data_IF_830836469436
#
_entry.id   IF_830836469436
#
_cell.length_a   1.000
_cell.length_b   1.000
_cell.length_c   1.000
_cell.angle_alpha   90.00
_cell.angle_beta   90.00
_cell.angle_gamma   90.00
#
_symmetry.space_group_name_H-M   'P 1'
#
loop_
_entity.id
_entity.type
_entity.pdbx_description
1 polymer ?
#
# COMPACT_ATOMS: atom_id res chain seq x y z
N UNK A 1 16.56 3.04 11.02
CA UNK A 1 16.77 2.84 12.06
C UNK A 1 16.41 1.04 12.23
N UNK A 2 16.17 0.67 13.16
CA UNK A 2 16.49 -0.81 13.23
C UNK A 2 14.85 -1.22 12.69
N UNK A 3 14.72 -1.78 11.58
CA UNK A 3 13.66 -2.69 11.31
C UNK A 3 12.35 -3.31 11.91
N UNK A 4 11.76 -3.21 11.34
CA UNK A 4 10.43 -3.67 11.78
C UNK A 4 10.57 -5.47 11.49
N UNK A 5 10.81 -6.06 13.21
CA UNK A 5 10.78 -7.78 13.25
C UNK A 5 9.16 -8.28 12.76
N UNK A 6 9.29 -8.61 11.50
CA UNK A 6 8.08 -9.28 10.87
C UNK A 6 8.13 -10.95 11.29
N UNK A 7 7.61 -11.29 12.52
CA UNK A 7 7.87 -12.75 12.26
C UNK A 7 6.36 -13.56 12.66
N UNK A 8 5.68 -14.31 11.91
CA UNK A 8 6.03 -14.94 10.67
C UNK A 8 6.37 -13.76 9.26
N UNK A 9 6.86 -14.02 8.20
CA UNK A 9 7.74 -12.58 7.19
C UNK A 9 6.12 -13.04 6.84
N UNK A 10 5.09 -12.76 6.83
CA UNK A 10 3.65 -12.18 6.19
C UNK A 10 3.47 -10.99 7.00
N UNK A 11 2.20 -10.17 6.30
CA UNK A 11 1.56 -9.27 6.59
C UNK A 11 0.53 -9.08 5.54
N UNK A 12 -0.49 -8.70 5.61
CA UNK A 12 -1.78 -7.96 5.11
C UNK A 12 -1.18 -6.84 3.70
N UNK A 13 -1.51 -6.47 2.62
CA UNK A 13 -1.35 -5.69 1.73
C UNK A 13 -2.24 -4.27 1.98
N UNK A 14 -2.02 -3.07 2.01
CA UNK A 14 -2.67 -2.20 2.58
C UNK A 14 -3.97 -2.22 1.39
N UNK A 15 -5.25 -2.49 2.24
CA UNK A 15 -5.96 -3.25 1.00
C UNK A 15 -8.00 -2.57 1.69
N UNK A 16 -8.73 -3.12 1.39
CA UNK A 16 -10.20 -2.89 2.04
C UNK A 16 -10.01 -4.24 3.61
N UNK A 17 -9.62 -4.85 3.09
CA UNK A 17 -9.93 -5.84 4.33
C UNK A 17 -8.49 -5.57 5.93
N UNK A 18 -8.39 -4.03 6.20
CA UNK A 18 -7.81 -3.59 6.57
C UNK A 18 -8.68 -2.21 6.95
N UNK A 19 -9.63 -2.04 6.95
CA UNK A 19 -10.39 -0.64 7.01
C UNK A 19 -10.75 -0.72 8.08
N UNK A 20 -11.33 -1.42 8.96
CA UNK A 20 -12.36 -1.48 10.34
C UNK A 20 -11.35 -1.70 11.69
N UNK A 21 -11.91 -1.25 12.53
CA UNK A 21 -11.22 -1.62 13.93
C UNK A 21 -11.21 -3.33 14.16
N UNK A 22 -11.94 -4.17 13.66
CA UNK A 22 -12.29 -5.29 13.75
C UNK A 22 -11.36 -6.42 13.15
N UNK A 23 -11.32 -5.76 11.11
CA UNK A 23 -10.39 -6.08 10.88
C UNK A 23 -8.38 -6.25 10.73
N UNK A 24 -8.59 -4.71 11.58
CA UNK A 24 -6.92 -4.79 12.47
C UNK A 24 -6.69 -5.56 13.29
N UNK A 25 -7.93 -5.68 14.56
CA UNK A 25 -8.21 -6.64 15.47
C UNK A 25 -7.72 -8.48 15.04
N UNK A 26 -8.45 -8.84 14.05
CA UNK A 26 -7.89 -10.24 13.29
C UNK A 26 -7.13 -10.54 13.05
N UNK A 27 -6.65 -9.39 11.91
CA UNK A 27 -4.84 -9.16 11.48
C UNK A 27 -3.96 -9.67 13.01
N UNK A 28 -3.80 -8.54 13.65
CA UNK A 28 -3.20 -8.75 15.13
C UNK A 28 -3.16 -9.72 15.68
N UNK A 29 -4.25 -10.52 16.05
CA UNK A 29 -4.47 -11.82 16.74
C UNK A 29 -4.19 -12.79 15.79
N UNK A 30 -4.04 -12.89 14.37
CA UNK A 30 -3.59 -13.61 13.75
C UNK A 30 -1.82 -14.57 14.20
N UNK A 31 -2.34 -15.62 14.03
CA UNK A 31 -0.74 -16.42 14.51
C UNK A 31 0.18 -16.18 12.78
N UNK A 32 -0.32 -16.16 11.90
CA UNK A 32 0.33 -16.40 10.81
C UNK A 32 0.42 -15.36 9.70
N UNK A 33 0.35 -14.04 10.99
CA UNK A 33 0.89 -12.44 10.49
C UNK A 33 1.92 -12.07 11.42
N UNK A 34 3.37 -11.85 10.72
CA UNK A 34 4.44 -10.99 11.60
C UNK A 34 4.13 -9.20 11.92
N UNK A 35 3.11 -9.01 11.21
CA UNK A 35 2.95 -7.37 11.57
C UNK A 35 1.49 -6.85 10.61
N UNK A 36 0.85 -6.31 10.96
CA UNK A 36 -0.51 -5.16 10.43
C UNK A 36 -0.14 -4.11 9.67
N UNK A 37 -0.62 -3.72 8.48
CA UNK A 37 -0.42 -2.95 7.72
C UNK A 37 -2.39 -1.86 7.72
N UNK A 38 -2.23 -0.87 8.10
CA UNK A 38 -3.85 -0.25 7.49
C UNK A 38 -3.97 -0.14 6.41
N UNK A 39 -4.98 0.32 5.94
CA UNK A 39 -5.49 0.65 4.65
C UNK A 39 -4.83 2.24 4.34
N UNK A 40 -4.58 2.20 3.45
CA UNK A 40 -3.71 4.41 2.79
C UNK A 40 -5.14 4.73 3.38
N UNK A 41 -4.51 5.93 4.59
CA UNK A 41 -5.68 6.40 4.82
C UNK A 41 -4.96 7.99 4.36
N UNK A 42 -6.09 9.22 4.41
CA UNK A 42 -5.27 10.49 4.66
C UNK A 42 -6.13 11.13 6.04
N UNK A 43 -5.07 12.35 6.15
CA UNK A 43 -5.75 13.21 7.09
C UNK A 43 -7.44 12.83 7.85
N UNK A 44 -7.88 13.50 6.54
CA UNK A 44 -9.06 13.75 6.80
C UNK A 44 -10.44 12.82 6.17
N UNK A 45 -9.57 11.63 5.45
CA UNK A 45 -10.40 10.26 5.16
C UNK A 45 -10.36 10.75 3.08
N UNK A 46 -10.57 9.79 2.41
CA UNK A 46 -11.00 9.52 1.12
C UNK A 46 -12.27 9.80 0.63
N UNK A 47 -13.26 10.63 0.40
CA UNK A 47 -14.47 10.65 -0.70
C UNK A 47 -15.09 9.57 -1.15
N UNK A 48 -14.86 8.13 -0.80
CA UNK A 48 -15.31 7.28 -0.96
C UNK A 48 -16.77 6.87 -1.55
N UNK A 49 -17.25 6.30 -2.75
CA UNK A 49 -18.42 6.26 -3.48
C UNK A 49 -19.02 5.00 -4.10
N UNK A 50 -19.39 4.23 -3.49
CA UNK A 50 -19.44 2.87 -3.66
C UNK A 50 -20.52 2.95 -4.91
N UNK A 51 -20.59 3.73 -5.77
CA UNK A 51 -20.82 3.41 -7.16
C UNK A 51 -19.86 3.36 -8.28
N UNK A 52 -18.56 3.25 -7.67
CA UNK A 52 -17.44 3.84 -8.56
C UNK A 52 -16.20 3.31 -7.66
N UNK A 53 -16.19 2.91 -6.91
CA UNK A 53 -15.19 2.85 -6.06
C UNK A 53 -15.52 1.27 -5.69
N UNK A 54 -15.34 0.45 -6.62
CA UNK A 54 -15.21 -1.53 -6.40
C UNK A 54 -14.24 -2.08 -6.54
N UNK A 55 -14.16 -3.26 -6.50
CA UNK A 55 -13.38 -4.26 -6.58
C UNK A 55 -14.12 -6.01 -7.26
N UNK A 56 -13.35 -6.34 -7.99
CA UNK A 56 -13.95 -7.63 -8.84
C UNK A 56 -13.11 -8.70 -8.31
N UNK A 57 -13.39 -10.10 -8.21
CA UNK A 57 -12.37 -10.98 -7.98
C UNK A 57 -12.41 -11.86 -9.72
N UNK A 58 -11.90 -12.67 -10.37
CA UNK A 58 -12.06 -13.32 -11.68
C UNK A 58 -10.53 -13.92 -12.28
N UNK A 59 -11.09 -14.98 -12.66
CA UNK A 59 -10.05 -15.82 -13.38
C UNK A 59 -9.99 -15.66 -15.16
N UNK A 60 -8.33 -15.77 -15.52
CA UNK A 60 -8.74 -16.01 -16.83
C UNK A 60 -8.52 -17.20 -17.16
N UNK A 61 -8.57 -18.03 -16.40
CA UNK A 61 -8.50 -19.82 -17.34
C UNK A 61 -10.15 -19.87 -16.94
N UNK A 62 -11.12 -19.58 -16.39
CA UNK A 62 -12.29 -20.21 -16.53
C UNK A 62 -13.08 -19.26 -17.24
N UNK A 63 -12.74 -17.81 -16.97
CA UNK A 63 -13.02 -16.42 -17.69
C UNK A 63 -14.39 -16.05 -16.55
N UNK A 64 -14.47 -16.35 -15.67
CA UNK A 64 -15.69 -16.07 -14.53
C UNK A 64 -15.22 -14.84 -14.08
N UNK A 65 -16.09 -14.48 -13.36
CA UNK A 65 -15.81 -12.88 -12.44
C UNK A 65 -16.78 -13.11 -11.84
N UNK A 66 -16.59 -12.65 -10.46
CA UNK A 66 -17.38 -12.23 -9.45
C UNK A 66 -17.34 -10.81 -8.57
N UNK A 67 -18.19 -9.89 -7.86
CA UNK A 67 -18.05 -8.23 -7.54
C UNK A 67 -18.55 -9.07 -5.66
N UNK A 68 -18.92 -9.90 -5.65
CA UNK A 68 -18.89 -10.41 -4.17
C UNK A 68 -18.23 -10.13 -3.00
N UNK A 69 -18.52 -9.23 -2.24
CA UNK A 69 -17.80 -8.74 -0.88
C UNK A 69 -17.98 -9.53 -0.24
N UNK A 70 -16.63 -11.08 -0.20
CA UNK A 70 -16.62 -11.92 0.90
C UNK A 70 -15.04 -12.56 0.71
N UNK A 71 -15.18 -13.16 2.13
CA UNK A 71 -14.05 -13.90 2.25
C UNK A 71 -13.89 -15.30 2.13
N UNK A 72 -15.42 -15.60 1.93
CA UNK A 72 -15.80 -16.93 1.48
C UNK A 72 -15.12 -17.20 -0.22
N UNK A 73 -14.80 -16.32 -0.95
CA UNK A 73 -13.80 -16.60 -2.18
C UNK A 73 -12.72 -17.65 -2.09
N UNK A 74 -12.64 -18.18 -2.55
CA UNK A 74 -11.17 -19.11 -2.83
C UNK A 74 -10.93 -18.62 -3.44
N UNK A 75 -9.48 -17.92 -3.22
CA UNK A 75 -8.49 -17.65 -4.01
C UNK A 75 -8.12 -18.94 -5.16
N UNK A 76 -7.94 -20.04 -5.19
CA UNK A 76 -8.25 -21.34 -6.14
C UNK A 76 -9.37 -20.82 -7.25
N UNK A 77 -10.30 -20.37 -7.04
CA UNK A 77 -11.08 -20.27 -8.16
C UNK A 77 -11.29 -18.78 -8.75
N UNK A 78 -11.00 -17.98 -8.07
CA UNK A 78 -10.18 -16.57 -8.44
C UNK A 78 -9.26 -15.67 -7.96
N UNK A 79 -8.40 -16.40 -9.12
CA UNK A 79 -6.64 -16.12 -8.32
C UNK A 79 -6.25 -14.75 -9.09
N UNK A 80 -7.10 -13.78 -9.26
CA UNK A 80 -6.63 -12.20 -9.92
C UNK A 80 -8.29 -11.84 -9.21
N UNK A 81 -7.75 -10.18 -9.28
CA UNK A 81 -8.75 -8.72 -8.72
C UNK A 81 -8.12 -7.97 -9.84
N UNK A 82 -9.51 -7.04 -10.02
CA UNK A 82 -9.17 -5.68 -9.93
C UNK A 82 -10.41 -5.05 -9.37
N UNK A 83 -9.62 -3.92 -9.06
CA UNK A 83 -10.23 -2.37 -8.30
C UNK A 83 -10.22 -1.41 -9.19
N UNK A 84 -11.27 -0.66 -8.84
CA UNK A 84 -11.33 1.09 -8.83
C UNK A 84 -11.16 1.39 -7.65
N UNK A 85 -10.63 0.47 -6.85
CA UNK A 85 -10.80 1.93 -5.28
C UNK A 85 -9.97 3.13 -5.20
N UNK A 86 -10.77 4.02 -4.62
CA UNK A 86 -9.73 5.32 -3.73
C UNK A 86 -8.95 4.49 -3.17
N UNK A 87 -8.92 5.71 -1.66
CA UNK A 87 -8.14 5.33 -0.39
C UNK A 87 -9.15 5.13 0.60
N UNK A 88 -8.71 5.14 2.00
CA UNK A 88 -9.89 4.78 3.35
C UNK A 88 -10.62 6.21 2.93
N UNK A 89 -11.87 5.68 3.65
CA UNK A 89 -12.63 6.90 3.83
C UNK A 89 -12.32 7.07 5.08
N UNK A 90 -12.23 6.34 6.30
CA UNK A 90 -11.60 6.39 7.47
C UNK A 90 -10.24 7.27 7.42
N UNK A 91 -10.18 8.29 8.47
CA UNK A 91 -9.71 9.55 8.72
C UNK A 91 -8.01 8.77 9.62
N UNK A 92 -7.09 9.46 8.92
CA UNK A 92 -5.92 8.73 9.86
C UNK A 92 -6.09 8.73 11.39
N UNK A 93 -6.72 10.19 12.11
CA UNK A 93 -6.63 9.88 13.72
C UNK A 93 -7.66 8.47 13.88
N UNK A 94 -8.61 8.19 13.18
CA UNK A 94 -9.37 6.98 14.11
C UNK A 94 -8.69 5.45 13.93
N UNK A 95 -7.81 5.64 12.71
CA UNK A 95 -6.79 3.97 12.72
C UNK A 95 -5.65 4.31 14.12
N UNK A 96 -5.54 5.30 14.05
CA UNK A 96 -4.16 5.77 15.65
C UNK A 96 -4.98 5.59 16.67
N UNK A 97 -6.11 5.64 16.89
CA UNK A 97 -7.43 5.25 18.04
C UNK A 97 -7.05 3.70 18.39
N UNK A 98 -7.61 3.14 16.71
CA UNK A 98 -8.05 1.84 17.01
C UNK A 98 -6.65 0.70 17.21
N UNK A 99 -5.86 1.26 16.51
CA UNK A 99 -4.02 0.87 16.53
C UNK A 99 -4.16 0.78 18.22
N UNK A 100 -4.10 1.93 19.44
CA UNK A 100 -3.67 2.72 20.69
C UNK A 100 -4.72 1.18 21.27
N UNK A 101 -6.16 0.93 20.79
CA UNK A 101 -7.18 0.28 21.59
C UNK A 101 -6.94 -1.04 21.84
N UNK A 102 -6.56 -1.66 20.56
CA UNK A 102 -6.05 -3.07 20.14
C UNK A 102 -5.09 -3.31 20.66
N UNK A 103 -3.97 -2.78 20.68
CA UNK A 103 -2.56 -3.05 21.53
C UNK A 103 -3.09 -2.56 22.95
N UNK A 104 -3.62 -2.29 23.32
CA UNK A 104 -3.86 -1.88 25.03
C UNK A 104 -4.56 -2.94 25.78
N UNK A 105 -5.31 -3.64 24.59
CA UNK A 105 -6.56 -4.22 25.09
C UNK A 105 -5.97 -5.87 24.91
N UNK A 106 -4.72 -6.26 24.41
CA UNK A 106 -3.63 -7.05 23.89
C UNK A 106 -2.69 -7.01 24.21
N UNK A 107 -2.19 -7.08 25.80
CA UNK A 107 -0.85 -6.93 26.08
C UNK A 107 -0.17 -8.13 25.76
N UNK A 108 0.38 -8.50 24.99
CA UNK A 108 1.67 -9.48 24.24
C UNK A 108 2.84 -9.14 24.43
N UNK A 109 3.67 -10.20 24.79
CA UNK A 109 4.82 -10.09 25.48
C UNK A 109 5.95 -9.85 24.31
N UNK A 110 5.34 -9.74 23.00
CA UNK A 110 5.98 -9.46 21.73
C UNK A 110 4.77 -9.38 21.04
N UNK A 111 4.76 -7.81 21.17
CA UNK A 111 3.81 -6.98 20.15
C UNK A 111 4.37 -7.40 18.15
N UNK A 112 3.12 -7.50 18.22
CA UNK A 112 3.30 -7.38 16.52
C UNK A 112 3.00 -5.85 15.83
N UNK A 113 3.99 -5.60 14.98
CA UNK A 113 4.29 -4.16 14.57
C UNK A 113 3.16 -3.90 13.42
N UNK A 114 2.88 -2.29 14.03
CA UNK A 114 2.02 -1.96 12.78
C UNK A 114 2.25 -1.03 11.73
N UNK A 115 2.16 -1.25 10.52
CA UNK A 115 2.78 -0.52 9.45
C UNK A 115 1.48 0.65 9.06
N UNK A 116 1.46 1.67 9.46
CA UNK A 116 0.58 2.82 9.06
C UNK A 116 0.81 3.09 7.76
N UNK A 117 -0.09 3.00 6.67
CA UNK A 117 -0.24 3.38 5.33
C UNK A 117 -0.86 4.65 5.03
N UNK A 118 -0.29 5.60 4.51
CA UNK A 118 -0.65 6.81 4.35
C UNK A 118 -0.41 7.80 3.36
N UNK A 119 -1.56 8.73 2.85
CA UNK A 119 -1.16 9.35 1.32
C UNK A 119 -1.52 10.69 1.50
N UNK A 120 -1.52 11.52 0.79
CA UNK A 120 -1.87 12.84 0.46
C UNK A 120 -0.86 14.18 -0.22
N UNK A 121 -0.81 15.33 -0.22
CA UNK A 121 -0.15 16.27 -0.50
C UNK A 121 1.42 16.04 0.76
N UNK A 122 2.98 16.49 0.03
CA UNK A 122 3.89 16.07 0.99
C UNK A 122 3.19 16.61 1.96
N UNK A 123 3.07 17.75 2.51
CA UNK A 123 3.01 18.27 3.61
C UNK A 123 1.59 17.38 4.55
N UNK A 124 0.75 17.03 4.02
CA UNK A 124 -0.02 16.34 4.77
C UNK A 124 1.07 14.94 5.16
N UNK A 125 1.55 14.13 4.34
CA UNK A 125 2.52 13.09 4.59
C UNK A 125 3.75 13.73 5.69
N UNK A 126 3.69 14.63 5.74
CA UNK A 126 5.11 15.06 6.97
C UNK A 126 3.75 15.21 8.03
N UNK A 127 2.85 15.28 8.16
CA UNK A 127 1.99 15.41 9.37
C UNK A 127 1.43 14.25 10.00
N UNK A 128 1.16 13.42 8.84
CA UNK A 128 0.30 12.02 9.03
C UNK A 128 1.67 11.25 9.85
N UNK A 129 3.34 11.36 9.14
CA UNK A 129 4.17 10.85 9.98
C UNK A 129 4.58 11.38 11.45
N UNK A 130 4.03 12.73 11.54
CA UNK A 130 4.06 13.00 13.21
C UNK A 130 3.56 12.37 14.26
N UNK A 131 2.28 12.73 13.15
CA UNK A 131 1.08 12.14 14.48
C UNK A 131 1.34 10.61 14.33
N UNK A 132 1.98 9.60 13.55
CA UNK A 132 2.25 8.33 13.51
C UNK A 132 3.49 8.31 14.84
N UNK A 133 4.31 8.80 14.92
CA UNK A 133 5.71 9.34 15.46
C UNK A 133 5.24 9.39 17.17
N UNK A 134 4.37 10.45 17.12
CA UNK A 134 3.78 10.67 18.66
C UNK A 134 3.14 9.41 19.28
N UNK A 135 2.01 8.59 18.85
CA UNK A 135 1.60 7.74 19.24
C UNK A 135 2.59 6.80 19.52
N UNK A 136 3.68 6.08 18.90
CA UNK A 136 4.55 4.88 18.67
C UNK A 136 5.31 5.89 19.73
N UNK A 137 5.63 7.12 20.34
CA UNK A 137 6.32 7.20 21.49
C UNK A 137 5.38 7.22 22.85
N UNK A 138 4.17 6.87 22.95
CA UNK A 138 3.59 6.11 24.38
C UNK A 138 2.98 4.97 24.23
N UNK A 139 2.62 4.07 22.76
CA UNK A 139 2.70 2.56 22.99
C UNK A 139 3.64 1.69 23.04
N UNK A 140 4.77 2.02 23.22
CA UNK A 140 5.86 1.10 23.53
C UNK A 140 5.29 -0.09 22.51
N UNK A 141 5.14 0.00 20.90
CA UNK A 141 5.07 -1.15 20.35
C UNK A 141 5.85 -0.50 18.89
N UNK A 142 6.08 -1.60 18.14
CA UNK A 142 7.23 -1.29 17.04
C UNK A 142 5.85 -0.49 15.39
N UNK A 143 5.90 0.81 15.44
CA UNK A 143 5.23 1.58 14.57
C UNK A 143 5.84 1.52 13.25
N UNK A 144 5.85 1.66 12.07
CA UNK A 144 6.02 2.45 11.25
C UNK A 144 5.39 2.93 10.04
N UNK A 145 5.72 3.90 9.52
CA UNK A 145 4.87 4.77 8.11
C UNK A 145 5.45 4.53 6.72
N UNK A 146 4.66 3.84 6.34
CA UNK A 146 4.19 3.78 4.68
C UNK A 146 3.52 4.84 3.68
N UNK A 147 4.66 5.49 2.79
CA UNK A 147 3.62 6.57 2.37
C UNK A 147 3.78 5.67 0.83
N UNK A 148 2.80 5.82 0.48
CA UNK A 148 1.68 5.31 -0.65
C UNK A 148 1.88 6.01 -1.55
N UNK A 149 2.54 6.24 -2.51
CA UNK A 149 3.28 7.36 -3.65
C UNK A 149 3.03 6.52 -4.86
N UNK A 150 2.07 5.51 -5.19
CA UNK A 150 2.01 4.39 -6.26
C UNK A 150 0.74 4.56 -7.29
N UNK A 151 -0.51 4.89 -6.46
CA UNK A 151 -1.66 5.51 -6.91
C UNK A 151 -1.73 6.87 -7.08
N UNK A 152 -2.65 7.57 -8.35
CA UNK A 152 -2.37 8.88 -8.73
C UNK A 152 -3.04 9.87 -7.53
N UNK A 153 -1.84 10.25 -6.55
CA UNK A 153 -2.63 11.37 -5.63
C UNK A 153 -3.48 12.73 -5.94
N UNK A 154 -3.51 13.13 -6.92
CA UNK A 154 -3.98 14.02 -7.57
C UNK A 154 -4.47 13.75 -9.15
N UNK A 155 -5.53 13.97 -9.43
CA UNK A 155 -6.34 13.56 -10.96
C UNK A 155 -5.38 14.25 -12.22
N UNK A 156 -5.48 13.22 -13.01
CA UNK A 156 -4.48 12.97 -13.99
C UNK A 156 -3.19 13.69 -14.01
N UNK A 157 -2.18 12.87 -12.88
CA UNK A 157 -1.05 13.07 -12.67
C UNK A 157 -0.97 11.12 -12.21
N UNK A 158 0.43 11.24 -13.33
CA UNK A 158 0.58 9.93 -12.97
C UNK A 158 1.44 9.37 -11.37
N UNK A 159 1.24 8.22 -10.83
CA UNK A 159 1.84 8.24 -9.38
C UNK A 159 2.97 9.02 -9.30
N UNK A 160 3.53 9.53 -8.28
CA UNK A 160 4.22 9.87 -7.49
C UNK A 160 5.62 9.73 -7.96
N UNK A 161 5.55 8.23 -7.52
CA UNK A 161 6.95 7.17 -7.73
C UNK A 161 7.68 6.80 -8.72
N UNK A 162 6.65 7.14 -9.75
CA UNK A 162 7.12 7.27 -11.28
C UNK A 162 7.76 8.45 -11.77
N UNK A 163 7.91 9.66 -11.11
CA UNK A 163 8.65 10.61 -11.21
C UNK A 163 9.10 11.39 -10.35
N UNK A 164 10.73 11.41 -10.88
CA UNK A 164 11.98 11.96 -9.66
C UNK A 164 11.33 13.25 -9.03
N UNK A 165 11.23 14.58 -9.71
CA UNK A 165 10.81 15.47 -9.33
C UNK A 165 9.37 15.52 -8.23
N UNK A 166 8.58 14.73 -8.47
CA UNK A 166 7.30 14.33 -7.54
C UNK A 166 7.88 13.90 -6.57
N UNK A 167 8.54 12.69 -6.77
CA UNK A 167 9.04 11.56 -5.35
C UNK A 167 9.86 12.54 -4.68
N UNK A 168 11.03 13.57 -4.88
CA UNK A 168 11.48 14.30 -4.25
C UNK A 168 10.82 15.48 -3.81
N UNK A 169 9.23 16.06 -4.03
CA UNK A 169 8.47 16.84 -3.39
C UNK A 169 8.29 16.05 -1.65
N UNK A 170 8.10 15.17 -1.76
CA UNK A 170 7.35 14.24 -0.93
C UNK A 170 9.02 13.86 0.43
N UNK A 171 10.00 13.80 -0.42
CA UNK A 171 11.06 13.53 0.53
C UNK A 171 11.56 14.59 0.73
N UNK A 172 11.68 15.58 0.37
CA UNK A 172 12.49 17.07 1.11
C UNK A 172 11.18 18.04 2.00
N UNK A 173 10.01 17.02 1.82
CA UNK A 173 8.93 17.33 3.22
C UNK A 173 9.04 16.75 4.41
N UNK A 174 10.00 16.02 4.19
CA UNK A 174 9.89 14.86 5.78
C UNK A 174 11.50 15.42 5.96
N UNK A 175 12.51 15.79 5.51
CA UNK A 175 13.87 16.24 5.37
C UNK A 175 14.17 16.53 6.90
N UNK A 176 13.47 17.19 7.25
CA UNK A 176 13.69 18.04 8.97
C UNK A 176 12.57 17.96 9.61
N UNK A 177 12.06 16.48 9.15
CA UNK A 177 10.93 16.01 10.59
C UNK A 177 12.20 15.02 11.10
N UNK A 178 12.65 15.20 12.57
CA UNK A 178 12.68 14.03 13.78
C UNK A 178 12.24 12.54 13.52
N UNK A 179 13.63 11.60 12.74
CA UNK A 179 13.06 10.23 12.32
C UNK A 179 12.89 9.10 13.46
N UNK A 180 12.05 8.93 14.20
CA UNK A 180 11.80 8.05 15.71
C UNK A 180 11.24 7.14 15.07
N UNK A 181 10.33 6.94 13.74
CA UNK A 181 9.96 5.82 13.75
C UNK A 181 10.02 5.08 12.01
N UNK A 182 10.20 4.36 11.47
CA UNK A 182 10.72 3.75 10.06
C UNK A 182 9.82 4.28 8.96
N UNK A 183 10.08 4.95 8.22
CA UNK A 183 9.25 5.04 6.53
C UNK A 183 9.76 4.35 5.68
N UNK A 184 8.73 3.90 5.09
CA UNK A 184 8.77 3.39 3.74
C UNK A 184 7.87 4.16 2.74
N UNK A 185 8.18 3.35 1.49
CA UNK A 185 7.80 3.86 0.27
C UNK A 185 6.61 2.56 -0.34
N UNK A 186 5.43 3.15 -0.65
CA UNK A 186 5.26 1.90 -1.34
C UNK A 186 4.68 2.61 -2.91
N UNK A 187 5.76 1.42 -3.58
CA UNK A 187 5.96 1.72 -5.05
C UNK A 187 4.53 1.18 -5.90
N UNK A 188 4.46 1.66 -7.33
CA UNK A 188 3.82 1.28 -8.41
C UNK A 188 4.73 0.27 -8.71
N UNK A 189 3.97 -0.72 -9.52
CA UNK A 189 5.05 -1.73 -10.56
C UNK A 189 5.64 -0.86 -11.86
N UNK A 190 7.11 -1.19 -11.74
CA UNK A 190 7.87 -0.49 -12.84
C UNK A 190 8.15 -1.75 -13.83
N UNK A 191 7.95 -1.58 -14.86
CA UNK A 191 7.59 -2.44 -16.43
C UNK A 191 9.07 -1.79 -17.26
N UNK A 192 9.65 -0.81 -17.31
CA UNK A 192 10.95 -0.62 -18.07
C UNK A 192 12.15 -0.04 -16.51
N UNK A 193 13.32 0.02 -17.53
CA UNK A 193 14.74 0.08 -16.43
C UNK A 193 14.90 1.30 -16.08
N UNK A 194 14.28 2.24 -16.82
CA UNK A 194 14.26 3.73 -16.88
C UNK A 194 13.20 4.15 -15.39
N UNK A 195 12.18 3.27 -14.99
CA UNK A 195 11.48 3.97 -13.96
C UNK A 195 12.10 3.37 -12.49
N UNK A 196 12.85 2.52 -12.77
CA UNK A 196 13.99 1.53 -11.66
C UNK A 196 14.90 2.80 -11.48
N UNK A 197 15.48 3.49 -12.36
CA UNK A 197 16.72 4.17 -12.28
C UNK A 197 16.61 5.51 -11.78
N UNK A 198 14.54 5.83 -11.86
CA UNK A 198 14.70 7.27 -11.77
C UNK A 198 14.02 6.95 -10.16
N UNK A 199 13.23 5.79 -9.69
CA UNK A 199 13.33 5.69 -7.76
C UNK A 199 14.92 5.56 -7.10
N UNK A 200 15.84 5.32 -7.78
CA UNK A 200 17.13 5.09 -7.23
C UNK A 200 17.58 6.30 -6.81
N UNK A 201 17.86 7.17 -8.78
CA UNK A 201 18.29 8.12 -8.26
C UNK A 201 18.03 9.37 -7.42
N UNK A 202 16.80 9.40 -7.50
CA UNK A 202 16.07 9.95 -7.05
C UNK A 202 16.51 9.75 -5.19
N UNK A 203 16.11 8.80 -4.48
CA UNK A 203 16.31 8.52 -3.43
C UNK A 203 17.93 8.62 -3.20
N UNK A 204 19.15 8.54 -3.82
CA UNK A 204 20.74 8.84 -3.85
C UNK A 204 20.36 9.95 -3.43
N UNK A 205 20.08 10.85 -4.52
CA UNK A 205 20.18 12.51 -3.77
C UNK A 205 18.92 12.97 -3.01
N UNK A 206 18.39 12.33 -2.31
CA UNK A 206 17.66 12.90 -0.82
C UNK A 206 18.52 12.98 0.07
N UNK A 207 18.15 14.01 0.93
CA UNK A 207 18.42 14.24 2.47
C UNK A 207 17.67 13.21 3.08
N UNK A 208 16.38 12.30 2.94
CA UNK A 208 15.55 12.13 3.55
C UNK A 208 15.97 10.08 3.57
N UNK A 209 16.28 9.50 4.90
CA UNK A 209 16.37 8.53 4.91
C UNK A 209 15.26 7.88 4.69
N UNK A 210 15.34 6.87 3.88
CA UNK A 210 14.05 5.70 3.46
C UNK A 210 14.93 4.41 4.33
N UNK A 211 14.03 3.49 5.45
CA UNK A 211 14.14 2.72 5.57
C UNK A 211 13.25 1.07 4.69
N UNK A 212 12.67 1.27 4.53
CA UNK A 212 11.99 0.52 3.32
C UNK A 212 11.02 0.76 2.23
N UNK A 213 11.19 -0.50 1.11
CA UNK A 213 10.26 -0.10 0.30
C UNK A 213 9.12 -0.86 -0.09
N UNK A 214 7.84 -0.74 -0.15
CA UNK A 214 6.64 -2.12 -0.54
C UNK A 214 6.34 -1.88 -1.96
N UNK A 215 7.39 -3.20 -2.33
CA UNK A 215 7.18 -3.53 -3.77
C UNK A 215 5.92 -4.92 -4.17
N UNK A 216 5.13 -4.50 -4.85
CA UNK A 216 4.78 -3.56 -5.60
C UNK A 216 3.07 -3.04 -5.01
N UNK A 217 2.99 -1.80 -5.14
CA UNK A 217 0.58 -2.02 -5.37
C UNK A 217 0.70 -2.46 -6.54
N UNK A 218 -1.03 -2.91 -6.41
CA UNK A 218 -1.43 -2.78 -7.73
C UNK A 218 -0.97 -2.63 -9.48
N UNK A 219 -1.29 -3.22 -10.65
CA UNK A 219 -0.70 -2.69 -11.88
C UNK A 219 -2.23 -1.55 -12.41
N UNK A 220 -1.70 -0.77 -12.60
CA UNK A 220 -3.01 0.25 -13.04
C UNK A 220 -2.74 -0.24 -14.81
N UNK A 221 -4.10 0.76 -15.59
CA UNK A 221 -4.58 0.60 -16.93
C UNK A 221 -4.47 -1.01 -17.27
N UNK A 222 -5.51 -1.99 -16.25
CA UNK A 222 -6.17 -2.97 -16.64
C UNK A 222 -7.40 -3.02 -16.81
N UNK A 223 -8.11 -3.14 -17.55
CA UNK A 223 -9.60 -3.41 -18.10
C UNK A 223 -10.16 -5.34 -17.85
N UNK A 224 -11.13 -5.46 -17.29
CA UNK A 224 -12.11 -6.59 -17.60
C UNK A 224 -13.01 -6.40 -18.00
N UNK A 225 -13.44 -6.99 -18.81
CA UNK A 225 -14.78 -6.70 -19.48
C UNK A 225 -15.23 -7.82 -18.86
N UNK A 226 -17.04 -7.62 -18.71
CA UNK A 226 -18.01 -8.78 -18.19
C UNK A 226 -18.32 -9.61 -19.46
N UNK A 227 -18.87 -10.74 -19.16
CA UNK A 227 -18.51 -12.04 -20.23
C UNK A 227 -20.44 -12.53 -20.38
N UNK A 228 -21.01 -11.82 -19.62
CA UNK A 228 -22.63 -12.38 -19.82
C UNK A 228 -23.40 -11.10 -19.57
N UNK A 229 -24.89 -11.64 -19.92
CA UNK A 229 -25.91 -10.42 -20.01
C UNK A 229 -25.65 -9.84 -20.89
N UNK A 230 -26.65 -8.56 -20.44
CA UNK A 230 -26.31 -7.07 -20.48
C UNK A 230 -24.96 -6.44 -20.56
N UNK A 231 -24.15 -7.12 -19.56
CA UNK A 231 -22.84 -6.33 -19.34
C UNK A 231 -21.52 -7.16 -20.24
N UNK A 232 -22.28 -7.75 -21.44
CA UNK A 232 -21.22 -8.60 -22.43
C UNK A 232 -20.36 -7.35 -23.07
N UNK A 233 -18.89 -7.20 -22.79
CA UNK A 233 -18.37 -6.58 -23.60
C UNK A 233 -17.76 -5.02 -22.80
N UNK A 234 -18.24 -5.09 -21.96
CA UNK A 234 -18.78 -3.95 -20.69
C UNK A 234 -17.55 -3.75 -19.90
N UNK A 235 -16.67 -2.62 -19.71
CA UNK A 235 -15.91 -2.95 -18.09
C UNK A 235 -16.95 -3.48 -17.18
N UNK A 236 -16.51 -4.66 -16.71
CA UNK A 236 -16.58 -5.07 -15.54
C UNK A 236 -16.95 -4.18 -14.30
N UNK A 237 -16.22 -3.12 -14.33
CA UNK A 237 -15.85 -2.69 -13.13
C UNK A 237 -16.96 -1.23 -13.19
N UNK A 238 -17.55 -0.21 -13.06
CA UNK A 238 -17.64 1.41 -12.51
C UNK A 238 -16.16 1.80 -12.63
N UNK A 239 -15.80 3.33 -13.17
CA UNK A 239 -14.82 4.06 -12.13
C UNK A 239 -15.38 5.46 -12.19
N UNK A 240 -14.08 6.47 -11.62
CA UNK A 240 -14.31 7.63 -11.38
C UNK A 240 -14.10 8.20 -13.05
N UNK A 241 -13.75 7.56 -13.73
CA UNK A 241 -13.33 8.36 -15.06
C UNK A 241 -14.00 7.68 -16.18
N UNK A 242 -15.29 6.50 -15.77
CA UNK A 242 -16.33 6.18 -16.41
C UNK A 242 -15.50 5.27 -17.69
N UNK A 243 -14.29 4.37 -17.43
CA UNK A 243 -13.65 3.52 -18.41
C UNK A 243 -13.61 1.90 -17.76
N UNK A 244 -13.44 1.85 -16.59
CA UNK A 244 -13.83 0.39 -15.38
C UNK A 244 -12.16 0.35 -16.00
N UNK A 245 -11.53 1.26 -16.22
CA UNK A 245 -9.72 0.73 -15.83
C UNK A 245 -9.67 0.32 -14.11
N UNK A 246 -8.50 0.16 -14.35
CA UNK A 246 -8.37 -0.38 -12.68
C UNK A 246 -7.23 -0.88 -12.41
N UNK A 247 -6.72 -1.20 -11.12
CA UNK A 247 -5.54 -2.02 -10.69
C UNK A 247 -5.73 -2.81 -10.84
N UNK A 248 -4.70 -4.21 -11.47
CA UNK A 248 -4.66 -5.88 -11.37
C UNK A 248 -3.81 -5.99 -10.40
N UNK A 249 -4.21 -7.19 -9.50
CA UNK A 249 -3.78 -7.86 -8.29
C UNK A 249 -3.71 -9.51 -8.61
N UNK A 250 -3.40 -10.33 -8.02
CA UNK A 250 -3.51 -11.47 -7.90
C UNK A 250 -2.49 -12.64 -8.67
N UNK A 251 -2.96 -13.53 -8.71
CA UNK A 251 -1.38 -14.53 -9.67
C UNK A 251 -1.06 -13.49 -11.20
N UNK A 252 -1.61 -13.21 -11.58
CA UNK A 252 -1.36 -12.19 -13.24
C UNK A 252 -0.44 -10.89 -12.71
N UNK A 253 -0.31 -10.59 -11.84
CA UNK A 253 0.83 -9.52 -11.27
C UNK A 253 2.02 -10.32 -11.08
N UNK A 254 2.12 -11.46 -10.28
CA UNK A 254 3.40 -11.71 -9.34
C UNK A 254 4.76 -11.84 -10.13
N UNK A 255 4.51 -12.43 -11.42
CA UNK A 255 5.81 -12.73 -11.95
C UNK A 255 6.35 -10.67 -12.45
N UNK A 256 5.47 -10.18 -12.93
CA UNK A 256 5.78 -8.38 -12.60
C UNK A 256 6.83 -8.15 -10.96
N UNK A 257 5.68 -8.44 -9.98
CA UNK A 257 5.98 -7.82 -8.59
C UNK A 257 7.28 -8.75 -8.22
N UNK A 258 7.34 -10.27 -8.82
CA UNK A 258 8.78 -10.83 -8.39
C UNK A 258 10.13 -9.75 -8.90
N UNK A 259 9.88 -9.75 -10.64
CA UNK A 259 10.93 -9.05 -11.29
C UNK A 259 11.31 -7.53 -10.68
N UNK A 260 9.58 -6.95 -9.88
CA UNK A 260 10.14 -5.93 -9.14
C UNK A 260 11.31 -5.74 -8.09
N UNK A 261 10.72 -6.65 -7.62
CA UNK A 261 11.72 -6.60 -5.83
C UNK A 261 12.66 -7.69 -6.13
N UNK A 262 13.32 -8.10 -7.13
CA UNK A 262 14.66 -8.76 -7.71
C UNK A 262 15.26 -7.38 -8.07
N UNK A 263 14.79 -6.90 -8.99
CA UNK A 263 15.65 -5.68 -9.88
C UNK A 263 15.90 -4.32 -8.51
N UNK A 264 14.73 -4.24 -7.77
CA UNK A 264 15.27 -3.18 -6.54
C UNK A 264 16.61 -3.47 -5.84
N UNK A 265 15.90 -5.14 -5.59
CA UNK A 265 17.10 -5.66 -4.39
C UNK A 265 18.61 -5.69 -5.22
N UNK A 266 18.70 -5.79 -5.78
CA UNK A 266 19.75 -5.66 -6.75
C UNK A 266 20.35 -4.16 -6.73
N UNK A 267 19.80 -3.05 -7.70
CA UNK A 267 20.18 -1.49 -7.87
C UNK A 267 20.11 -1.05 -6.10
N UNK A 268 19.95 -1.69 -5.10
CA UNK A 268 19.87 -1.15 -4.01
C UNK A 268 21.10 -1.55 -3.52
N UNK A 269 21.58 -2.40 -3.73
CA UNK A 269 22.84 -3.16 -3.54
C UNK A 269 23.96 -2.93 -4.18
N UNK A 270 23.85 -1.84 -5.42
CA UNK A 270 24.72 -1.16 -6.57
C UNK A 270 25.08 0.04 -5.37
N UNK A 271 24.66 0.15 -4.16
CA UNK A 271 25.05 2.23 -3.72
C UNK A 271 24.65 1.69 -2.16
N UNK A 272 26.42 1.93 -1.39
CA UNK A 272 26.23 1.26 -0.27
C UNK A 272 25.48 2.40 0.92
N UNK A 273 24.69 3.75 0.03
CA UNK A 273 23.98 4.34 0.93
C UNK A 273 22.34 4.14 1.28
N UNK A 274 21.90 2.74 -0.04
CA UNK A 274 21.14 2.10 0.02
C UNK A 274 20.54 0.88 0.65
N UNK A 275 22.04 0.40 1.20
CA UNK A 275 22.41 -1.51 1.16
C UNK A 275 20.96 -1.57 2.37
N UNK A 276 20.89 -0.52 3.16
CA UNK A 276 19.89 -1.39 4.35
C UNK A 276 18.28 -1.14 4.20
N UNK A 277 18.04 -0.41 3.13
CA UNK A 277 16.81 0.06 2.59
C UNK A 277 16.43 -1.98 2.16
N UNK A 278 15.47 -1.99 3.09
CA UNK A 278 14.74 -3.53 2.87
C UNK A 278 13.19 -3.15 2.00
N UNK A 279 12.82 -4.15 1.78
CA UNK A 279 11.62 -4.47 0.42
C UNK A 279 11.15 -5.41 1.26
N UNK A 280 9.63 -5.19 1.36
CA UNK A 280 7.91 -5.63 1.77
C UNK A 280 7.97 -6.37 0.45
N UNK A 281 8.04 -7.36 0.04
CA UNK A 281 7.55 -7.82 -1.60
C UNK A 281 6.69 -9.02 -1.43
#
# INVERSE_FOLDING_TARGET
MPLLSIEPPLLNSANPWCSTREDLEALYLCPNTGAVTTRTSLLHGFPHDDSIHQHAFFSTQSQTSTTAPDYTISGKEYPASLNTLGYSPTPLDTYLTWIEQIVTASPNAKPKPFVVSVTGSPQHVAECYTRVAALAARLHIPLAVEVNLSCPNIANKPPPAYSGDALKEYLDALKDIPRTVPLGLKTPPYTYAGQFKTLIDTLRGAGTQIDFLTATNTLGSCLVLGNEGARQYQPLLPSAAGTGIGGLAGEPLHPLALGNVATLRQMLNEHAGLHDIDIIG
#
